data_IF_999590053899
#
_entry.id   IF_999590053899
#
_cell.length_a   1.000
_cell.length_b   1.000
_cell.length_c   1.000
_cell.angle_alpha   90.00
_cell.angle_beta   90.00
_cell.angle_gamma   90.00
#
_symmetry.space_group_name_H-M   'P 1'
#
loop_
_entity.id
_entity.type
_entity.pdbx_description
1 polymer ?
#
# COMPACT_ATOMS: atom_id res chain seq x y z
N UNK A 1 30.92 27.50 3.48
CA UNK A 1 30.00 27.03 2.02
C UNK A 1 29.56 25.55 2.69
N UNK A 2 28.45 25.60 3.06
CA UNK A 2 27.73 24.42 3.44
C UNK A 2 26.72 23.97 2.13
N UNK A 3 27.33 22.64 2.16
CA UNK A 3 26.55 21.53 1.25
C UNK A 3 25.34 21.34 2.10
N UNK A 4 24.34 21.79 1.41
CA UNK A 4 23.15 21.29 1.90
C UNK A 4 23.24 19.80 0.94
N UNK A 5 23.19 18.60 2.27
CA UNK A 5 22.68 17.42 2.00
C UNK A 5 21.37 17.51 1.42
N UNK A 6 21.08 16.91 0.26
CA UNK A 6 19.72 17.00 0.02
C UNK A 6 18.88 15.91 0.40
N UNK A 7 18.42 15.96 1.33
CA UNK A 7 17.42 14.98 2.27
C UNK A 7 16.68 14.10 0.80
N UNK A 8 16.69 13.30 0.02
CA UNK A 8 15.81 12.39 -0.52
C UNK A 8 14.30 12.63 -0.17
N UNK A 9 12.97 13.49 -1.16
CA UNK A 9 12.28 13.43 -1.30
C UNK A 9 11.25 12.42 -0.80
N UNK A 10 11.70 10.94 -0.60
CA UNK A 10 10.72 10.06 -0.91
C UNK A 10 12.23 8.96 0.41
N UNK A 11 11.75 8.35 1.11
CA UNK A 11 11.50 7.52 2.38
C UNK A 11 12.52 6.47 1.54
N UNK A 12 13.75 6.08 2.12
CA UNK A 12 14.62 4.83 1.40
C UNK A 12 14.17 3.66 1.62
N UNK A 13 14.27 2.58 1.14
CA UNK A 13 13.80 0.92 1.10
C UNK A 13 14.24 0.60 2.99
N UNK A 14 15.36 1.29 3.57
CA UNK A 14 15.76 0.98 4.86
C UNK A 14 14.49 1.50 5.60
N UNK A 15 14.01 2.98 5.52
CA UNK A 15 13.09 3.33 6.42
C UNK A 15 12.11 2.83 6.84
N UNK A 16 11.43 1.87 5.46
CA UNK A 16 10.10 0.93 5.46
C UNK A 16 10.54 -0.05 5.92
N UNK A 17 11.70 -0.48 6.75
CA UNK A 17 12.08 -1.72 7.38
C UNK A 17 13.05 -1.53 8.45
N UNK A 18 12.46 -2.52 9.32
CA UNK A 18 12.87 -2.67 10.55
C UNK A 18 13.38 -4.20 10.78
N UNK A 19 14.72 -4.24 11.03
CA UNK A 19 15.56 -5.25 11.36
C UNK A 19 15.14 -6.50 10.02
N UNK A 20 15.01 -6.32 8.64
CA UNK A 20 14.42 -7.30 7.85
C UNK A 20 13.01 -7.60 7.90
N UNK A 21 12.42 -6.93 8.56
CA UNK A 21 10.46 -6.97 8.25
C UNK A 21 10.27 -5.86 7.84
N UNK A 22 9.50 -6.43 6.54
CA UNK A 22 8.39 -4.82 6.25
C UNK A 22 7.60 -4.48 6.94
N UNK A 23 7.34 -3.17 6.95
CA UNK A 23 6.39 -2.21 8.27
C UNK A 23 5.22 -2.65 7.70
N UNK A 24 4.91 -2.59 5.96
CA UNK A 24 3.39 -2.88 5.28
C UNK A 24 3.22 -4.33 6.07
N UNK A 25 3.95 -5.05 5.71
CA UNK A 25 3.50 -6.72 6.08
C UNK A 25 3.02 -7.02 7.75
N UNK A 26 3.67 -6.40 8.92
CA UNK A 26 3.08 -5.91 9.80
C UNK A 26 1.76 -5.56 10.16
N UNK A 27 1.67 -4.33 9.40
CA UNK A 27 -0.16 -3.78 9.19
C UNK A 27 -1.08 -4.66 8.54
N UNK A 28 -0.58 -5.36 7.33
CA UNK A 28 -1.09 -6.28 6.95
C UNK A 28 -1.92 -7.86 7.68
N UNK A 29 -0.67 -8.19 8.04
CA UNK A 29 -0.79 -9.30 9.08
C UNK A 29 -1.51 -9.03 10.40
N UNK A 30 -1.61 -8.01 10.67
CA UNK A 30 -1.91 -7.27 12.16
C UNK A 30 -3.95 -7.32 11.56
N UNK A 31 -3.94 -6.75 10.66
CA UNK A 31 -5.32 -6.07 10.23
C UNK A 31 -6.14 -7.04 9.65
N UNK A 32 -5.28 -7.98 8.75
CA UNK A 32 -6.28 -8.72 7.48
C UNK A 32 -7.17 -9.51 7.94
N UNK A 33 -6.73 -10.45 9.02
CA UNK A 33 -7.76 -11.85 9.61
C UNK A 33 -8.93 -11.24 10.18
N UNK A 34 -9.02 -10.00 11.35
CA UNK A 34 -10.01 -9.43 11.18
C UNK A 34 -10.92 -9.09 10.49
N UNK A 35 -10.51 -8.10 9.61
CA UNK A 35 -11.18 -7.98 8.23
C UNK A 35 -11.80 -8.85 7.45
N UNK A 36 -10.65 -9.67 7.23
CA UNK A 36 -11.73 -11.02 6.31
C UNK A 36 -12.62 -11.70 6.79
N UNK A 37 -12.32 -11.64 8.51
CA UNK A 37 -13.66 -12.25 9.26
C UNK A 37 -15.05 -11.76 8.75
N UNK A 38 -14.52 -10.09 9.02
CA UNK A 38 -15.75 -9.54 9.00
C UNK A 38 -16.73 -9.68 8.22
N UNK A 39 -15.71 -9.46 6.75
CA UNK A 39 -16.16 -9.62 5.25
C UNK A 39 -16.86 -10.84 5.19
N UNK A 40 -16.47 -12.19 4.95
CA UNK A 40 -16.77 -13.36 5.04
C UNK A 40 -17.70 -13.97 5.49
N UNK A 41 -17.86 -13.49 6.97
CA UNK A 41 -19.22 -13.88 7.67
C UNK A 41 -20.67 -13.46 6.90
N UNK A 42 -20.27 -12.16 6.06
CA UNK A 42 -22.02 -11.75 5.45
C UNK A 42 -22.00 -12.25 4.17
N UNK A 43 -20.96 -13.00 3.62
CA UNK A 43 -21.34 -13.47 2.27
C UNK A 43 -22.72 -14.47 2.00
N UNK A 44 -23.57 -14.25 1.26
CA UNK A 44 -24.71 -15.11 0.62
C UNK A 44 -24.15 -16.03 0.50
N UNK A 45 -23.30 -16.25 -0.55
CA UNK A 45 -23.16 -17.42 -1.54
C UNK A 45 -21.76 -18.20 -1.46
N UNK A 46 -21.03 -17.86 -0.41
CA UNK A 46 -19.61 -18.34 0.49
C UNK A 46 -20.20 -19.43 1.40
N UNK A 47 -19.50 -20.56 0.96
CA UNK A 47 -19.35 -21.60 2.73
C UNK A 47 -18.49 -21.35 3.43
N UNK A 48 -17.23 -20.49 3.51
CA UNK A 48 -16.25 -20.18 4.32
C UNK A 48 -16.92 -18.42 5.14
N UNK A 49 -16.44 -18.81 6.10
CA UNK A 49 -16.78 -17.43 6.97
C UNK A 49 -15.91 -17.21 7.89
N UNK A 50 -14.69 -17.59 7.62
CA UNK A 50 -13.69 -16.77 8.70
C UNK A 50 -11.92 -17.41 7.55
N UNK A 51 -11.10 -16.38 7.73
CA UNK A 51 -9.53 -16.43 7.76
C UNK A 51 -9.46 -18.16 7.50
N UNK A 52 -9.81 -18.77 8.84
CA UNK A 52 -8.82 -20.51 8.67
C UNK A 52 -9.76 -20.95 8.32
N UNK A 53 -11.11 -20.69 7.88
CA UNK A 53 -12.18 -21.95 7.04
C UNK A 53 -11.29 -21.68 5.94
N UNK A 54 -11.24 -20.25 5.34
CA UNK A 54 -10.41 -20.14 3.62
C UNK A 54 -8.96 -20.52 3.58
N UNK A 55 -8.46 -20.81 4.83
CA UNK A 55 -6.77 -21.33 4.58
C UNK A 55 -7.35 -23.18 4.66
N UNK A 56 -7.88 -23.51 5.44
CA UNK A 56 -8.58 -25.07 5.62
C UNK A 56 -9.52 -25.09 3.96
N UNK A 57 -9.96 -24.46 3.30
CA UNK A 57 -10.71 -24.84 1.64
C UNK A 57 -9.89 -25.04 0.85
N UNK A 58 -8.85 -24.06 1.05
CA UNK A 58 -8.13 -23.75 0.20
C UNK A 58 -7.34 -25.38 -0.03
N UNK A 59 -6.97 -25.68 1.18
CA UNK A 59 -5.96 -26.60 1.07
C UNK A 59 -7.02 -28.24 1.23
N UNK A 60 -8.12 -27.89 0.98
CA UNK A 60 -9.41 -28.96 0.56
C UNK A 60 -9.29 -28.98 -0.96
N UNK A 61 -9.28 -27.90 -1.57
CA UNK A 61 -9.22 -28.15 -3.02
C UNK A 61 -8.12 -27.36 -3.72
N UNK A 62 -6.86 -28.35 -3.72
CA UNK A 62 -6.30 -27.32 -4.12
C UNK A 62 -5.72 -27.54 -5.69
N UNK A 63 -6.57 -28.06 -6.63
CA UNK A 63 -7.08 -28.18 -8.08
C UNK A 63 -7.77 -26.88 -8.26
N UNK A 64 -8.40 -26.22 -7.37
CA UNK A 64 -8.85 -24.94 -7.86
C UNK A 64 -8.13 -23.69 -7.23
N UNK A 65 -7.16 -24.04 -7.02
CA UNK A 65 -6.19 -22.67 -6.67
C UNK A 65 -5.43 -22.58 -7.33
N UNK A 66 -5.39 -21.00 -8.19
CA UNK A 66 -4.16 -21.12 -8.97
C UNK A 66 -3.74 -19.32 -8.53
N UNK A 67 -2.08 -19.74 -8.19
CA UNK A 67 -1.34 -20.66 -9.03
C UNK A 67 -1.38 -21.99 -7.45
N UNK A 68 -1.01 -22.45 -7.35
CA UNK A 68 -0.84 -23.78 -6.81
C UNK A 68 0.04 -23.85 -5.42
N UNK A 69 -0.36 -23.65 -4.47
CA UNK A 69 0.33 -23.51 -3.04
C UNK A 69 0.39 -21.96 -3.17
N UNK A 70 0.29 -21.10 -3.26
CA UNK A 70 0.06 -19.94 -2.77
C UNK A 70 -0.76 -18.84 -1.82
N UNK A 71 -0.99 -19.65 -1.21
CA UNK A 71 -1.94 -19.17 0.12
C UNK A 71 -0.33 -18.59 1.50
N UNK A 72 0.67 -18.42 1.15
CA UNK A 72 1.84 -18.11 2.36
C UNK A 72 1.07 -17.11 2.82
N UNK A 73 0.85 -15.99 2.39
CA UNK A 73 0.33 -14.96 2.92
C UNK A 73 -1.19 -14.72 4.31
N UNK A 74 -1.92 -15.52 3.39
CA UNK A 74 -3.13 -15.93 4.34
C UNK A 74 -2.66 -16.81 5.54
N UNK A 75 -1.49 -17.47 5.76
CA UNK A 75 -1.05 -17.98 6.87
C UNK A 75 -0.42 -17.80 7.08
N UNK A 76 0.18 -16.61 7.28
CA UNK A 76 0.95 -15.70 7.72
C UNK A 76 -0.14 -14.17 8.01
N UNK A 77 -0.93 -14.32 8.15
CA UNK A 77 -1.97 -13.35 8.15
C UNK A 77 -2.53 -13.89 9.71
N UNK A 78 -2.60 -14.98 9.81
CA UNK A 78 -3.08 -15.91 10.79
C UNK A 78 -2.01 -16.24 11.93
N UNK A 79 -1.08 -16.50 11.45
CA UNK A 79 0.37 -16.98 12.50
C UNK A 79 1.07 -16.14 12.72
N UNK A 80 1.33 -14.96 12.35
CA UNK A 80 2.30 -14.40 12.31
C UNK A 80 1.69 -12.90 12.57
N UNK A 81 0.86 -12.35 12.97
CA UNK A 81 0.29 -11.45 13.91
C UNK A 81 0.75 -10.65 14.69
N UNK A 82 1.29 -9.35 14.86
CA UNK A 82 1.85 -8.57 15.54
C UNK A 82 1.58 -8.43 16.92
N UNK A 83 2.40 -8.07 18.05
CA UNK A 83 1.51 -7.33 19.00
C UNK A 83 1.53 -5.97 18.61
N UNK A 84 -0.50 -5.83 19.68
CA UNK A 84 -0.79 -4.59 20.00
C UNK A 84 0.34 -3.45 20.31
N UNK A 85 1.57 -3.64 20.67
CA UNK A 85 2.47 -2.73 21.60
C UNK A 85 3.65 -2.52 20.11
N UNK A 86 4.02 -3.50 19.40
CA UNK A 86 4.53 -3.57 18.15
C UNK A 86 4.16 -2.79 16.89
N UNK A 87 2.64 -3.04 16.64
CA UNK A 87 1.59 -2.68 15.77
C UNK A 87 1.47 -1.29 15.78
N UNK A 88 1.77 -0.62 17.34
CA UNK A 88 0.78 0.72 17.19
C UNK A 88 2.08 1.68 17.14
N UNK A 89 3.56 0.93 17.55
CA UNK A 89 5.08 1.56 16.98
C UNK A 89 5.05 1.52 15.38
N UNK A 90 4.84 0.77 14.44
CA UNK A 90 4.53 0.65 12.98
C UNK A 90 3.73 1.60 13.18
N UNK A 91 2.41 1.79 13.12
CA UNK A 91 1.59 2.81 12.73
C UNK A 91 2.20 4.36 12.81
N UNK A 92 2.86 4.80 14.23
CA UNK A 92 3.35 5.68 14.59
C UNK A 92 4.40 5.77 13.97
N UNK A 93 5.76 5.46 13.77
CA UNK A 93 6.57 5.27 12.97
C UNK A 93 6.12 5.76 11.56
N UNK A 94 4.90 4.79 11.11
CA UNK A 94 5.12 5.23 9.38
C UNK A 94 4.37 6.93 9.01
N UNK A 95 3.69 7.27 10.40
CA UNK A 95 2.88 8.39 10.15
C UNK A 95 4.59 9.41 10.30
N UNK A 96 5.60 9.05 10.64
CA UNK A 96 6.36 9.77 11.23
C UNK A 96 7.62 10.17 9.94
N UNK A 97 7.49 8.76 9.59
CA UNK A 97 8.60 8.56 8.25
C UNK A 97 8.25 8.32 6.56
N UNK A 98 6.63 8.56 6.86
CA UNK A 98 6.04 9.58 5.63
C UNK A 98 6.07 10.92 5.37
N UNK A 99 6.97 11.24 3.87
CA UNK A 99 7.05 12.82 3.81
C UNK A 99 5.52 12.67 4.27
N UNK A 100 5.19 14.29 4.82
CA UNK A 100 4.10 15.09 4.69
C UNK A 100 3.63 15.72 3.40
N UNK A 101 3.00 14.84 2.93
CA UNK A 101 2.75 15.24 1.36
C UNK A 101 1.85 16.84 1.54
N UNK A 102 1.07 16.49 2.40
CA UNK A 102 0.23 17.94 2.95
C UNK A 102 1.31 19.20 3.15
N UNK A 103 2.62 19.10 3.93
CA UNK A 103 3.23 19.86 4.30
C UNK A 103 3.78 20.40 2.82
N UNK A 104 4.07 19.25 1.48
CA UNK A 104 4.70 19.64 0.46
C UNK A 104 3.74 20.38 -0.45
N UNK A 105 2.57 19.47 -0.44
CA UNK A 105 1.83 20.82 -1.41
C UNK A 105 1.58 22.54 -0.87
N UNK A 106 1.51 22.42 0.44
CA UNK A 106 1.28 23.70 1.06
C UNK A 106 2.78 24.60 0.49
N UNK A 107 3.75 23.98 1.40
CA UNK A 107 5.06 24.58 1.06
C UNK A 107 4.85 25.73 -0.16
N UNK A 108 4.99 24.49 -1.19
CA UNK A 108 5.65 24.29 -2.98
C UNK A 108 3.97 25.01 -3.11
N UNK A 109 2.93 25.51 -2.97
CA UNK A 109 1.73 26.44 -3.21
C UNK A 109 1.41 25.06 -4.68
N UNK A 110 1.35 23.94 -4.58
CA UNK A 110 1.20 22.82 -6.23
C UNK A 110 -0.05 22.06 -5.68
N UNK A 111 -0.80 22.00 -6.90
CA UNK A 111 -1.95 21.24 -6.88
C UNK A 111 -1.50 19.64 -6.87
N UNK A 112 -0.84 19.89 -7.80
CA UNK A 112 -0.50 17.80 -8.28
C UNK A 112 1.43 17.76 -8.22
N UNK A 113 1.46 16.38 -7.66
CA UNK A 113 2.64 15.75 -7.61
C UNK A 113 2.59 14.37 -8.85
N UNK A 114 3.60 14.68 -9.75
CA UNK A 114 3.82 13.67 -11.01
C UNK A 114 4.78 13.09 -11.43
N UNK A 115 4.88 12.03 -11.27
CA UNK A 115 6.03 10.96 -11.03
C UNK A 115 5.89 9.97 -11.78
N UNK A 116 6.92 9.06 -12.03
CA UNK A 116 6.62 7.65 -13.04
C UNK A 116 6.03 6.42 -11.77
N UNK A 117 5.28 5.52 -12.78
CA UNK A 117 4.00 4.81 -12.01
C UNK A 117 5.06 4.09 -11.30
N UNK A 118 6.20 3.85 -11.71
CA UNK A 118 7.21 2.50 -11.19
C UNK A 118 7.92 3.14 -9.61
N UNK A 119 7.36 4.92 -9.22
CA UNK A 119 8.09 4.77 -8.10
C UNK A 119 7.06 4.33 -6.65
N UNK A 120 7.43 4.91 -5.64
CA UNK A 120 7.02 4.34 -4.75
C UNK A 120 5.80 4.91 -4.17
N UNK A 121 5.59 6.49 -5.06
CA UNK A 121 3.98 7.43 -4.56
C UNK A 121 3.02 6.39 -4.17
N UNK A 122 2.90 5.58 -4.66
CA UNK A 122 1.81 4.65 -4.12
C UNK A 122 1.85 4.50 -2.51
N UNK A 123 2.92 3.94 -2.48
CA UNK A 123 3.25 3.43 -0.75
C UNK A 123 3.24 4.53 -0.13
N UNK A 124 3.68 5.80 -0.22
CA UNK A 124 3.71 7.01 0.02
C UNK A 124 2.28 7.84 0.56
N UNK A 125 1.79 8.28 -0.61
CA UNK A 125 0.05 8.69 -0.52
C UNK A 125 -0.48 7.61 0.06
N UNK A 126 -0.61 6.02 0.14
CA UNK A 126 -1.09 5.37 1.16
C UNK A 126 -0.72 5.39 2.75
N UNK A 127 0.49 5.24 2.76
CA UNK A 127 0.71 5.41 4.19
C UNK A 127 0.59 7.13 4.90
N UNK A 128 0.24 7.68 3.76
CA UNK A 128 -0.41 9.10 5.07
C UNK A 128 -1.57 8.89 5.28
N UNK A 129 -1.78 9.42 6.77
CA UNK A 129 -3.17 9.78 7.29
C UNK A 129 -4.20 10.27 6.54
N UNK A 130 -3.99 11.33 5.26
CA UNK A 130 -4.44 12.19 4.70
C UNK A 130 -5.54 11.25 3.04
N UNK A 131 -5.01 10.50 3.59
CA UNK A 131 -5.76 9.34 2.11
C UNK A 131 -5.48 10.24 0.27
N UNK A 132 -4.09 10.54 0.10
CA UNK A 132 -4.49 11.60 -1.16
C UNK A 132 -4.97 10.82 -2.24
N UNK A 133 -5.47 11.24 -2.98
CA UNK A 133 -6.35 10.40 -4.52
C UNK A 133 -4.53 10.25 -5.50
N UNK A 134 -4.85 9.11 -6.23
CA UNK A 134 -3.70 8.70 -6.98
C UNK A 134 -4.50 8.13 -8.39
N UNK A 135 -3.87 9.20 -9.66
CA UNK A 135 -4.60 8.90 -10.71
C UNK A 135 -3.41 8.00 -11.75
N UNK A 136 -3.52 7.33 -12.62
CA UNK A 136 -2.15 6.95 -13.52
C UNK A 136 -2.64 7.08 -14.94
N UNK A 137 -1.65 7.80 -15.52
CA UNK A 137 -1.55 8.19 -16.92
C UNK A 137 -1.15 7.46 -17.71
N UNK A 138 -1.28 6.18 -18.53
CA UNK A 138 -0.78 5.32 -19.59
C UNK A 138 0.22 6.24 -20.49
N UNK A 139 1.70 6.26 -20.88
CA UNK A 139 2.48 7.03 -21.93
C UNK A 139 2.68 6.32 -22.73
N UNK A 140 3.11 4.99 -23.06
CA UNK A 140 3.44 4.04 -23.70
C UNK A 140 3.86 2.61 -23.57
N UNK A 141 4.64 2.27 -24.24
CA UNK A 141 5.43 1.17 -24.09
C UNK A 141 6.85 1.08 -24.33
N UNK A 142 7.68 0.67 -23.61
CA UNK A 142 9.40 0.66 -24.18
C UNK A 142 9.42 -0.22 -25.31
N UNK A 143 10.46 -0.09 -25.91
CA UNK A 143 11.02 -0.59 -27.25
C UNK A 143 11.23 -1.56 -27.17
N UNK A 144 12.40 -1.71 -26.10
CA UNK A 144 12.81 -2.77 -25.82
C UNK A 144 12.09 -4.44 -25.41
N UNK A 145 11.18 -4.21 -24.89
CA UNK A 145 10.29 -5.08 -23.88
C UNK A 145 9.14 -5.31 -23.75
N UNK A 146 8.34 -4.21 -25.07
CA UNK A 146 6.99 -3.85 -24.83
C UNK A 146 6.27 -3.75 -23.76
N UNK A 147 7.31 -3.31 -22.25
CA UNK A 147 6.57 -3.05 -21.28
C UNK A 147 5.62 -1.67 -21.23
N UNK A 148 4.27 -1.56 -20.73
CA UNK A 148 4.04 -0.83 -20.54
C UNK A 148 4.35 0.29 -19.74
N UNK A 149 4.59 2.14 -19.73
CA UNK A 149 4.99 2.60 -18.68
C UNK A 149 4.23 4.28 -18.76
N UNK A 150 3.76 4.89 -17.58
CA UNK A 150 2.79 5.69 -17.61
C UNK A 150 3.54 6.85 -16.46
N UNK A 151 2.66 7.38 -15.88
CA UNK A 151 2.92 8.83 -14.98
C UNK A 151 1.78 8.12 -13.94
N UNK A 152 1.82 8.37 -12.57
CA UNK A 152 1.17 8.44 -11.14
C UNK A 152 1.17 9.73 -11.23
N UNK A 153 -0.13 10.40 -10.89
CA UNK A 153 -0.33 12.01 -10.39
C UNK A 153 -1.85 12.03 -8.63
N UNK A 154 -0.48 12.62 -7.61
CA UNK A 154 -1.08 12.88 -6.60
C UNK A 154 -1.65 13.91 -6.63
N UNK A 155 -2.85 14.08 -6.36
CA UNK A 155 -3.62 15.49 -6.03
C UNK A 155 -3.58 15.85 -4.45
N UNK A 156 -3.66 16.94 -3.86
CA UNK A 156 -3.41 17.28 -2.87
C UNK A 156 -5.31 16.61 -2.27
N UNK A 157 -5.33 16.09 -0.68
CA UNK A 157 -6.48 15.93 0.09
C UNK A 157 -7.15 17.10 0.35
N UNK A 158 -8.17 16.88 -0.52
CA UNK A 158 -9.38 18.16 0.24
C UNK A 158 -9.83 19.26 -1.13
N UNK A 159 -8.89 18.84 -2.38
CA UNK A 159 -9.43 19.22 -3.95
C UNK A 159 -9.72 18.56 -4.30
N UNK A 160 -10.74 17.90 -4.43
CA UNK A 160 -11.53 17.21 -6.02
C UNK A 160 -11.68 17.55 -6.80
N UNK A 161 -9.95 17.45 -7.70
CA UNK A 161 -10.16 18.12 -9.06
C UNK A 161 -10.96 17.05 -10.11
N UNK A 162 -12.25 17.72 -10.18
CA UNK A 162 -12.73 17.61 -11.13
C UNK A 162 -12.82 18.17 -12.83
N UNK A 163 -12.21 17.04 -13.23
CA UNK A 163 -11.83 17.39 -14.94
C UNK A 163 -13.51 17.94 -15.40
N UNK A 164 -13.92 19.37 -15.12
CA UNK A 164 -14.58 20.33 -15.71
C UNK A 164 -14.03 19.75 -17.70
N UNK A 165 -14.62 19.21 -18.07
CA UNK A 165 -14.59 19.72 -19.56
C UNK A 165 -15.25 21.33 -20.09
N UNK A 166 -14.15 22.08 -20.41
CA UNK A 166 -14.26 22.86 -21.81
C UNK A 166 -14.47 22.39 -22.92
#
# INVERSE_FOLDING_TARGET
>A
MGTAESNPIFPSSLELDISGKSRFFAVITYEYGPLADSYLKNLVESEVRTLDELIKWNEAHPELELPKDCQSRLIAARDQVPSPADYNAVISNLEKVTVDLGAIFESHGIDLIVVLTDSRISSLASASASGFPIGTMPLGYIDYNGKPFGLAVVGNSGKMVGFSNS
#
